data_IF_091441768183
#
_entry.id   IF_091441768183
#
_cell.length_a   1.000
_cell.length_b   1.000
_cell.length_c   1.000
_cell.angle_alpha   90.00
_cell.angle_beta   90.00
_cell.angle_gamma   90.00
#
_symmetry.space_group_name_H-M   'P 1'
#
loop_
_entity.id
_entity.type
_entity.pdbx_description
1 polymer ?
#
# COMPACT_ATOMS: atom_id res chain seq x y z
N UNK A 1 4.40 -15.46 -0.05
CA UNK A 1 4.35 -15.61 0.96
C UNK A 1 4.75 -16.99 0.92
N UNK A 2 5.43 -17.02 1.95
CA UNK A 2 6.54 -18.73 2.55
C UNK A 2 5.71 -19.47 2.90
N UNK A 3 5.12 -20.61 3.32
CA UNK A 3 4.65 -21.42 4.00
C UNK A 3 5.10 -21.42 5.57
N UNK A 4 4.73 -21.73 6.67
CA UNK A 4 5.30 -22.02 7.72
C UNK A 4 5.31 -23.73 7.83
N UNK A 5 5.98 -24.66 7.79
CA UNK A 5 6.01 -25.70 8.09
C UNK A 5 6.50 -26.40 9.52
N UNK A 6 5.19 -27.24 10.07
CA UNK A 6 5.49 -27.64 11.11
C UNK A 6 6.16 -29.19 11.41
N UNK A 7 7.17 -29.66 11.24
CA UNK A 7 7.12 -31.45 12.25
C UNK A 7 6.63 -31.42 13.14
N UNK A 8 5.80 -32.22 12.94
CA UNK A 8 5.01 -32.64 14.52
C UNK A 8 6.66 -34.27 14.84
N UNK A 9 5.83 -34.92 16.36
CA UNK A 9 6.28 -36.10 16.71
C UNK A 9 8.03 -36.35 16.75
N UNK A 10 8.93 -35.10 16.60
CA UNK A 10 10.18 -34.77 16.88
C UNK A 10 11.01 -36.05 17.28
N UNK A 11 10.29 -36.46 18.36
CA UNK A 11 10.45 -37.53 19.36
C UNK A 11 10.69 -38.89 18.65
N UNK A 12 9.80 -39.19 17.80
CA UNK A 12 10.25 -40.19 17.32
C UNK A 12 11.26 -40.61 16.16
N UNK A 13 11.96 -39.37 16.02
CA UNK A 13 13.33 -39.42 15.01
C UNK A 13 14.73 -39.60 15.85
N UNK A 14 14.65 -41.00 15.72
CA UNK A 14 16.40 -41.40 16.88
C UNK A 14 17.59 -40.74 16.14
N UNK A 15 17.63 -41.03 14.97
CA UNK A 15 19.08 -40.79 14.20
C UNK A 15 18.59 -39.31 13.22
N UNK A 16 19.75 -38.45 13.15
CA UNK A 16 20.17 -37.18 12.77
C UNK A 16 19.75 -37.28 11.14
N UNK A 17 20.00 -38.66 10.64
CA UNK A 17 19.76 -38.60 8.97
C UNK A 17 18.25 -38.86 8.90
N UNK A 18 17.50 -39.49 9.84
CA UNK A 18 15.78 -39.36 9.99
C UNK A 18 15.57 -38.21 10.16
N UNK A 19 15.84 -36.96 11.27
CA UNK A 19 15.97 -35.86 11.40
C UNK A 19 15.91 -35.19 9.76
N UNK A 20 17.07 -35.30 8.70
CA UNK A 20 17.19 -34.63 8.00
C UNK A 20 16.53 -34.81 7.14
N UNK A 21 16.19 -36.09 6.80
CA UNK A 21 15.03 -36.81 5.96
C UNK A 21 13.85 -36.26 5.80
N UNK A 22 13.48 -36.00 7.25
CA UNK A 22 11.88 -35.72 7.64
C UNK A 22 11.36 -33.85 6.98
N UNK A 23 13.07 -33.17 7.62
CA UNK A 23 12.86 -32.21 7.63
C UNK A 23 12.50 -31.47 6.00
N UNK A 24 13.88 -32.30 5.26
CA UNK A 24 13.98 -32.38 3.88
C UNK A 24 13.03 -32.04 3.04
N UNK A 25 12.21 -33.51 3.32
CA UNK A 25 10.96 -33.92 2.90
C UNK A 25 9.63 -32.72 2.71
N UNK A 26 9.48 -32.16 4.21
CA UNK A 26 8.65 -31.56 4.84
C UNK A 26 8.53 -29.95 3.95
N UNK A 27 9.57 -29.36 3.92
CA UNK A 27 10.37 -28.50 3.46
C UNK A 27 9.93 -28.79 1.87
N UNK A 28 10.50 -29.70 1.61
CA UNK A 28 10.42 -30.08 -0.14
C UNK A 28 8.71 -29.71 -0.68
N UNK A 29 8.35 -30.53 0.11
CA UNK A 29 6.92 -30.87 0.38
C UNK A 29 5.43 -29.54 0.05
N UNK A 30 5.98 -28.67 1.58
CA UNK A 30 5.55 -27.44 1.60
C UNK A 30 5.68 -26.17 0.51
N UNK A 31 6.90 -26.56 -0.16
CA UNK A 31 7.61 -24.90 -0.53
C UNK A 31 8.21 -23.86 0.98
N UNK A 32 8.40 -24.53 1.76
CA UNK A 32 8.95 -23.70 2.84
C UNK A 32 10.39 -23.86 2.76
N UNK A 33 11.11 -23.06 3.36
CA UNK A 33 12.32 -22.25 3.11
C UNK A 33 13.02 -23.08 4.53
N UNK A 34 13.97 -23.72 4.73
CA UNK A 34 14.60 -24.25 5.72
C UNK A 34 14.36 -23.35 6.94
N UNK A 35 14.40 -22.21 6.73
CA UNK A 35 14.27 -21.12 7.96
C UNK A 35 12.63 -21.31 8.12
N UNK A 36 12.16 -21.68 7.96
CA UNK A 36 10.39 -21.59 7.99
C UNK A 36 10.21 -23.10 8.41
N UNK A 37 10.67 -23.99 8.05
CA UNK A 37 10.75 -25.20 8.64
C UNK A 37 11.00 -25.55 10.28
N UNK A 38 10.31 -26.24 11.21
CA UNK A 38 10.37 -26.33 12.42
C UNK A 38 10.07 -27.29 12.75
N UNK A 39 11.08 -27.92 14.00
CA UNK A 39 10.59 -29.21 14.44
C UNK A 39 9.86 -29.02 15.42
N UNK A 40 8.75 -29.26 16.38
CA UNK A 40 7.72 -29.44 17.25
C UNK A 40 7.62 -30.76 17.80
N UNK A 41 8.35 -31.02 19.19
CA UNK A 41 7.73 -32.22 20.10
C UNK A 41 6.20 -31.46 20.48
N UNK A 42 5.66 -33.14 20.72
CA UNK A 42 4.00 -33.02 21.06
C UNK A 42 4.04 -33.32 22.74
N UNK A 43 3.37 -32.81 22.99
CA UNK A 43 2.26 -33.30 24.41
C UNK A 43 1.87 -34.47 23.63
N UNK A 44 1.71 -35.61 24.61
CA UNK A 44 0.95 -37.16 24.11
C UNK A 44 0.59 -37.47 25.29
N UNK A 45 -0.39 -38.30 25.41
CA UNK A 45 -0.86 -39.29 26.41
C UNK A 45 0.32 -39.49 26.86
N UNK A 46 1.79 -40.18 26.84
CA UNK A 46 2.33 -40.60 27.56
C UNK A 46 3.60 -39.51 27.53
N UNK A 47 2.93 -38.29 26.90
CA UNK A 47 5.09 -37.21 27.18
C UNK A 47 3.52 -36.24 27.68
N UNK A 48 3.39 -36.12 29.05
CA UNK A 48 2.74 -35.04 29.56
C UNK A 48 3.47 -34.11 30.84
N UNK A 49 4.56 -34.19 30.66
CA UNK A 49 5.86 -33.25 31.48
C UNK A 49 6.19 -31.71 30.90
N UNK A 50 5.82 -30.71 31.21
CA UNK A 50 5.89 -29.82 30.62
C UNK A 50 7.77 -29.51 30.48
N UNK A 51 7.48 -29.13 29.42
CA UNK A 51 9.26 -28.76 28.82
C UNK A 51 9.12 -27.69 28.46
N UNK A 52 9.82 -26.43 29.04
CA UNK A 52 10.46 -25.09 28.32
C UNK A 52 10.97 -25.03 26.92
N UNK A 53 11.61 -26.19 26.20
CA UNK A 53 12.05 -26.49 25.19
C UNK A 53 11.32 -26.14 24.08
N UNK A 54 10.34 -27.14 24.43
CA UNK A 54 8.98 -27.47 23.57
C UNK A 54 8.37 -26.16 23.84
N UNK A 55 7.95 -25.21 24.59
CA UNK A 55 6.91 -23.80 24.71
C UNK A 55 7.99 -22.99 24.06
N UNK A 56 9.34 -23.28 24.02
CA UNK A 56 9.84 -21.89 23.49
C UNK A 56 10.12 -22.26 21.62
N UNK A 57 10.09 -23.23 21.31
CA UNK A 57 9.68 -23.51 19.96
C UNK A 57 8.58 -23.44 19.68
N UNK A 58 7.69 -23.57 20.21
CA UNK A 58 6.18 -23.02 20.24
C UNK A 58 6.12 -21.50 19.71
N UNK A 59 6.70 -20.84 20.78
CA UNK A 59 6.86 -19.53 20.71
C UNK A 59 7.29 -18.63 19.48
N UNK A 60 8.83 -19.32 19.14
CA UNK A 60 9.47 -19.07 18.11
C UNK A 60 8.06 -19.17 16.52
N UNK A 61 7.75 -20.23 16.30
CA UNK A 61 6.75 -20.78 15.73
C UNK A 61 5.82 -19.41 15.51
N UNK A 62 4.95 -19.51 16.81
CA UNK A 62 4.20 -18.35 16.51
C UNK A 62 4.98 -16.90 16.12
N UNK A 63 5.58 -16.57 16.67
CA UNK A 63 6.72 -15.01 16.13
C UNK A 63 7.00 -15.02 14.72
N UNK A 64 7.00 -16.45 13.99
CA UNK A 64 7.50 -16.56 12.89
C UNK A 64 6.18 -16.16 11.92
N UNK A 65 4.91 -17.07 12.42
CA UNK A 65 4.17 -16.86 12.02
C UNK A 65 3.35 -15.33 11.75
N UNK A 66 3.85 -14.47 13.12
CA UNK A 66 2.98 -12.93 13.54
C UNK A 66 3.57 -12.01 12.22
N UNK A 67 5.06 -12.18 12.41
CA UNK A 67 5.78 -11.47 11.60
C UNK A 67 5.58 -11.75 10.16
N UNK A 68 5.17 -12.88 9.67
CA UNK A 68 5.25 -13.09 8.15
C UNK A 68 3.79 -12.40 7.81
N UNK A 69 2.77 -12.74 8.54
CA UNK A 69 1.09 -12.32 8.72
C UNK A 69 1.44 -10.76 8.89
N UNK A 70 2.21 -9.94 9.43
CA UNK A 70 2.35 -8.07 9.71
C UNK A 70 2.50 -7.98 8.03
N UNK A 71 4.25 -8.82 7.33
CA UNK A 71 4.79 -8.41 6.42
C UNK A 71 3.34 -8.38 5.26
N UNK A 72 2.91 -9.87 4.94
CA UNK A 72 1.60 -9.92 3.84
C UNK A 72 0.52 -8.33 4.02
N UNK A 73 0.36 -8.42 5.02
CA UNK A 73 -0.44 -7.19 5.47
C UNK A 73 -0.14 -5.88 5.16
N UNK A 74 1.33 -5.56 5.23
CA UNK A 74 1.96 -4.69 4.43
C UNK A 74 2.17 -4.14 3.25
N UNK A 75 2.22 -5.66 2.81
CA UNK A 75 2.62 -5.52 1.35
C UNK A 75 0.50 -5.66 0.45
N UNK A 76 0.06 -6.16 0.99
CA UNK A 76 -1.60 -5.70 0.56
C UNK A 76 -1.90 -4.53 0.43
N UNK A 77 -1.71 -3.90 1.84
CA UNK A 77 -1.98 -2.20 1.42
C UNK A 77 -1.14 -1.68 0.72
N UNK A 78 0.18 -2.11 0.30
CA UNK A 78 1.05 -1.09 -0.65
C UNK A 78 0.57 -1.19 -1.90
N UNK A 79 0.35 -2.59 -2.14
CA UNK A 79 -0.28 -2.77 -3.36
C UNK A 79 -1.28 -2.76 -4.03
N UNK A 80 -3.18 -2.22 -2.78
CA UNK A 80 -4.09 -1.45 -3.13
C UNK A 80 -3.46 -0.10 -3.25
N UNK A 81 -2.80 0.18 -2.38
CA UNK A 81 -2.21 2.06 -2.33
C UNK A 81 -2.17 2.01 -3.94
N UNK A 82 -0.77 1.34 -4.68
CA UNK A 82 -0.67 1.65 -5.77
C UNK A 82 -1.40 0.91 -6.88
N UNK A 83 -2.53 0.13 -7.01
CA UNK A 83 -3.66 0.53 -7.47
C UNK A 83 -4.69 1.46 -7.90
N UNK A 84 -4.57 1.74 -6.93
CA UNK A 84 -5.49 3.10 -6.74
C UNK A 84 -4.43 4.45 -7.53
N UNK A 85 -3.53 4.25 -7.38
CA UNK A 85 -2.91 5.10 -8.15
C UNK A 85 -2.60 5.19 -9.48
N UNK A 86 -2.69 3.39 -9.93
CA UNK A 86 -2.38 3.45 -11.21
C UNK A 86 -3.83 3.84 -11.98
N UNK A 87 -4.84 3.44 -11.49
CA UNK A 87 -6.26 3.19 -11.86
C UNK A 87 -6.54 4.89 -12.02
N UNK A 88 -6.28 5.88 -10.76
CA UNK A 88 -6.51 7.52 -11.21
C UNK A 88 -5.75 7.73 -12.28
N UNK A 89 -4.41 7.35 -12.31
CA UNK A 89 -3.32 7.92 -13.72
C UNK A 89 -4.40 7.75 -14.58
N UNK A 90 -4.67 6.53 -14.96
CA UNK A 90 -5.37 5.96 -16.35
C UNK A 90 -6.57 6.64 -16.21
N UNK A 91 -7.29 7.55 -15.05
CA UNK A 91 -8.38 8.11 -15.48
C UNK A 91 -8.28 9.38 -15.70
N UNK A 92 -7.07 9.92 -15.28
CA UNK A 92 -6.81 11.51 -15.30
C UNK A 92 -6.07 11.40 -17.41
N UNK A 93 -4.93 10.23 -17.59
CA UNK A 93 -4.52 10.24 -18.63
C UNK A 93 -5.85 10.30 -19.95
N UNK A 94 -7.39 9.27 -19.61
CA UNK A 94 -8.34 9.18 -20.38
C UNK A 94 -8.96 10.66 -20.44
N UNK A 95 -8.93 11.44 -19.44
CA UNK A 95 -9.75 12.83 -19.53
C UNK A 95 -8.84 13.85 -20.83
N UNK A 96 -7.37 13.42 -20.82
CA UNK A 96 -6.82 14.40 -21.80
C UNK A 96 -6.89 13.99 -23.31
N UNK A 97 -7.85 13.47 -22.87
CA UNK A 97 -8.32 12.74 -24.80
C UNK A 97 -9.87 13.37 -25.46
N UNK A 98 -10.40 14.32 -24.50
CA UNK A 98 -11.90 14.64 -24.71
C UNK A 98 -11.36 16.63 -25.17
N UNK A 99 -10.89 16.90 -26.37
CA UNK A 99 -11.31 17.89 -27.13
C UNK A 99 -10.82 19.17 -26.26
N UNK A 100 -9.85 19.83 -26.89
CA UNK A 100 -9.57 21.65 -27.55
C UNK A 100 -10.20 22.79 -26.57
N UNK A 101 -9.70 22.64 -24.95
CA UNK A 101 -9.79 23.59 -24.24
C UNK A 101 -8.29 23.92 -23.86
N UNK A 102 -7.65 24.76 -23.72
CA UNK A 102 -6.42 25.54 -23.47
C UNK A 102 -6.20 25.02 -22.01
N UNK A 103 -5.09 24.02 -21.59
CA UNK A 103 -5.43 23.29 -20.09
C UNK A 103 -4.97 24.84 -19.19
N UNK A 104 -4.84 26.18 -19.60
CA UNK A 104 -4.90 27.20 -18.69
C UNK A 104 -6.65 28.33 -18.73
N UNK A 105 -7.41 27.69 -19.64
CA UNK A 105 -8.55 28.17 -19.25
C UNK A 105 -9.63 28.15 -18.20
N UNK A 106 -10.11 29.18 -18.63
CA UNK A 106 -11.35 28.95 -16.92
C UNK A 106 -12.32 27.81 -17.60
N UNK A 107 -12.62 27.49 -18.90
CA UNK A 107 -13.59 25.95 -18.73
C UNK A 107 -12.84 24.75 -19.07
N UNK A 108 -11.22 24.82 -18.45
CA UNK A 108 -10.55 23.55 -18.35
C UNK A 108 -11.19 22.74 -17.56
N UNK A 109 -10.85 21.62 -17.50
CA UNK A 109 -11.39 20.65 -15.73
C UNK A 109 -10.35 21.05 -15.14
N UNK A 110 -10.81 20.82 -13.97
CA UNK A 110 -9.75 20.87 -12.84
C UNK A 110 -8.23 20.07 -12.70
N UNK A 111 -8.68 18.59 -13.40
CA UNK A 111 -7.47 18.03 -13.24
C UNK A 111 -6.76 18.58 -14.43
N UNK A 112 -6.94 18.83 -15.67
CA UNK A 112 -6.24 19.20 -16.66
C UNK A 112 -5.53 20.54 -16.19
N UNK A 113 -5.74 21.39 -15.33
CA UNK A 113 -5.35 22.47 -14.82
C UNK A 113 -4.04 22.19 -13.58
N UNK A 114 -4.77 21.09 -12.93
CA UNK A 114 -3.74 21.04 -11.84
C UNK A 114 -2.18 20.35 -12.39
N UNK A 115 -2.74 19.12 -13.19
CA UNK A 115 -1.79 18.59 -14.24
C UNK A 115 -0.65 19.81 -15.06
N UNK A 116 -1.46 20.78 -15.56
CA UNK A 116 -0.22 21.42 -16.11
C UNK A 116 0.56 22.56 -14.82
N UNK A 117 0.23 22.74 -13.91
CA UNK A 117 0.52 23.45 -12.79
C UNK A 117 1.55 22.76 -11.93
N UNK A 118 1.00 20.84 -12.01
CA UNK A 118 2.26 19.96 -11.79
C UNK A 118 3.51 20.04 -12.29
N UNK A 119 3.57 19.80 -13.33
CA UNK A 119 4.50 20.06 -14.70
C UNK A 119 5.70 21.20 -14.53
N UNK A 120 4.42 22.38 -14.38
CA UNK A 120 4.75 23.95 -14.35
C UNK A 120 6.10 24.14 -13.14
N UNK A 121 5.29 23.89 -12.05
CA UNK A 121 6.05 23.19 -10.07
C UNK A 121 6.84 22.13 -10.08
N UNK A 122 6.78 21.04 -10.35
CA UNK A 122 7.53 20.01 -10.31
C UNK A 122 7.21 19.54 -9.30
N UNK A 123 5.07 19.53 -9.21
CA UNK A 123 4.84 18.61 -7.31
C UNK A 123 4.52 17.48 -7.88
N UNK A 124 4.81 16.66 -6.85
CA UNK A 124 4.72 15.11 -6.64
C UNK A 124 3.39 15.12 -6.95
N UNK A 125 3.01 13.76 -7.34
CA UNK A 125 1.75 12.86 -8.13
C UNK A 125 1.04 12.75 -6.74
N UNK A 126 1.51 12.43 -6.08
CA UNK A 126 0.70 12.34 -4.33
C UNK A 126 0.10 13.46 -4.28
N UNK A 127 1.04 14.65 -3.65
CA UNK A 127 0.12 15.92 -3.85
C UNK A 127 -0.81 16.54 -5.03
N UNK A 128 -0.92 16.12 -6.18
CA UNK A 128 -2.23 16.35 -6.80
C UNK A 128 -3.41 15.11 -6.74
N UNK A 129 -2.77 13.94 -6.35
CA UNK A 129 -3.98 12.98 -6.05
C UNK A 129 -4.69 13.65 -4.85
N UNK A 130 -4.13 14.12 -3.62
CA UNK A 130 -4.55 13.97 -2.26
C UNK A 130 -6.10 15.60 -2.78
N UNK A 131 -5.04 15.92 -3.54
CA UNK A 131 -5.71 17.48 -3.85
C UNK A 131 -7.05 17.30 -4.80
N UNK A 132 -6.86 16.55 -5.75
CA UNK A 132 -8.08 16.47 -6.91
C UNK A 132 -8.82 15.27 -6.20
N UNK A 133 -8.91 14.33 -5.25
CA UNK A 133 -9.42 13.17 -4.69
C UNK A 133 -10.64 14.30 -3.21
N UNK A 134 -9.95 15.43 -3.10
CA UNK A 134 -10.57 16.21 -2.28
C UNK A 134 -11.78 17.02 -2.84
N UNK A 135 -11.18 17.91 -3.91
CA UNK A 135 -12.00 18.71 -5.03
C UNK A 135 -13.34 17.83 -5.89
N UNK A 136 -12.85 16.73 -5.98
CA UNK A 136 -13.84 15.55 -6.61
C UNK A 136 -14.93 15.13 -5.30
N UNK A 137 -14.77 15.02 -4.23
CA UNK A 137 -15.66 14.86 -3.31
C UNK A 137 -16.56 16.43 -2.55
N UNK A 138 -16.05 17.39 -3.34
CA UNK A 138 -17.07 18.50 -3.24
C UNK A 138 -17.52 18.80 -4.77
N UNK A 139 -17.62 18.08 -5.61
CA UNK A 139 -18.23 18.21 -6.91
C UNK A 139 -16.98 19.28 -8.23
N UNK A 140 -16.10 19.82 -7.39
CA UNK A 140 -15.74 20.71 -8.21
C UNK A 140 -14.47 20.00 -9.12
N UNK A 141 -15.57 20.38 -10.75
CA UNK A 141 -14.60 19.60 -11.88
C UNK A 141 -14.16 20.69 -12.88
N UNK A 142 -14.38 21.89 -12.48
CA UNK A 142 -13.57 23.36 -13.61
C UNK A 142 -12.44 24.07 -12.67
N UNK A 143 -11.87 24.69 -13.52
CA UNK A 143 -11.37 25.53 -12.75
C UNK A 143 -12.24 26.56 -12.64
N UNK A 144 -13.63 27.05 -13.47
CA UNK A 144 -14.93 27.95 -13.13
C UNK A 144 -14.68 27.72 -11.67
N UNK A 145 -15.24 26.35 -10.88
CA UNK A 145 -16.47 26.31 -9.97
C UNK A 145 -14.94 26.30 -9.07
N UNK A 146 -13.62 25.81 -9.12
CA UNK A 146 -12.29 26.12 -8.26
C UNK A 146 -11.76 27.31 -7.77
N UNK A 147 -12.69 28.43 -8.96
CA UNK A 147 -12.36 30.10 -8.76
C UNK A 147 -13.50 30.64 -8.02
N UNK A 148 -14.47 29.95 -7.89
CA UNK A 148 -15.82 30.51 -7.12
C UNK A 148 -15.68 30.09 -6.12
N UNK A 149 -15.38 28.99 -5.21
CA UNK A 149 -14.83 28.30 -4.43
C UNK A 149 -13.88 28.53 -3.78
N UNK A 150 -12.80 29.34 -3.98
CA UNK A 150 -11.30 29.21 -4.05
C UNK A 150 -11.53 29.39 -2.18
N UNK A 151 -12.26 30.59 -1.46
CA UNK A 151 -11.93 30.32 0.11
C UNK A 151 -12.27 29.74 1.03
N UNK A 152 -13.32 28.33 -0.09
CA UNK A 152 -13.71 27.42 0.98
C UNK A 152 -12.37 26.20 0.92
N UNK A 153 -12.30 26.19 -0.51
CA UNK A 153 -11.22 25.22 -0.63
C UNK A 153 -9.87 25.04 -0.65
N UNK A 154 -9.41 25.92 -0.90
CA UNK A 154 -7.55 26.22 -0.47
C UNK A 154 -7.22 25.73 0.80
N UNK A 155 -7.67 25.67 1.71
CA UNK A 155 -7.38 24.25 2.93
C UNK A 155 -7.11 23.28 2.78
N UNK A 156 -7.91 22.92 1.04
CA UNK A 156 -7.67 21.68 0.86
C UNK A 156 -5.85 20.92 0.57
N UNK A 157 -5.47 22.18 0.09
CA UNK A 157 -4.09 22.16 -0.05
C UNK A 157 -2.68 22.38 0.52
N UNK A 158 -2.26 21.60 0.38
CA UNK A 158 -0.82 22.41 1.45
C UNK A 158 -0.50 23.84 1.21
N UNK A 159 -0.14 24.65 2.35
CA UNK A 159 -0.01 26.18 2.24
C UNK A 159 0.73 26.62 1.23
N UNK A 160 2.06 25.87 0.77
CA UNK A 160 2.41 26.22 -0.22
C UNK A 160 1.85 25.88 -2.12
N UNK A 161 1.53 24.97 -1.66
CA UNK A 161 0.71 24.68 -2.80
C UNK A 161 -0.42 25.48 -3.23
N UNK A 162 -1.38 25.50 -2.23
CA UNK A 162 -2.59 26.80 -1.99
C UNK A 162 -1.97 28.30 -3.05
N UNK A 163 -0.81 28.71 -2.53
CA UNK A 163 -0.49 30.12 -2.80
C UNK A 163 0.07 29.93 -4.11
N UNK A 164 0.14 29.12 -5.08
CA UNK A 164 0.72 29.11 -6.38
C UNK A 164 -0.59 28.87 -6.97
N UNK A 165 -1.57 27.96 -6.68
CA UNK A 165 -2.80 28.11 -7.38
C UNK A 165 -3.70 29.31 -7.35
N UNK A 166 -3.56 29.94 -6.13
CA UNK A 166 -4.16 31.39 -5.75
C UNK A 166 -3.69 32.56 -6.87
N UNK A 167 -2.20 32.53 -6.74
CA UNK A 167 -1.23 33.26 -7.71
C UNK A 167 -1.41 32.97 -9.25
N UNK A 168 -1.58 31.71 -9.57
CA UNK A 168 -2.34 31.21 -11.12
C UNK A 168 -3.81 31.82 -11.18
N UNK A 169 -4.99 31.53 -10.44
CA UNK A 169 -6.14 32.54 -10.62
C UNK A 169 -5.85 33.75 -10.46
N UNK A 170 -5.02 34.39 -9.75
CA UNK A 170 -5.07 35.57 -9.69
C UNK A 170 -4.45 36.30 -11.57
N UNK A 171 -3.59 35.69 -11.64
CA UNK A 171 -2.56 35.92 -13.10
C UNK A 171 -3.86 35.71 -13.70
N UNK A 172 -4.89 34.86 -13.88
CA UNK A 172 -5.60 34.85 -15.14
C UNK A 172 -6.96 35.81 -14.68
N UNK A 173 -6.94 36.20 -13.43
CA UNK A 173 -8.46 37.44 -13.83
C UNK A 173 -9.38 36.65 -12.77
N UNK A 174 -9.36 35.62 -12.64
CA UNK A 174 -10.72 34.44 -11.75
C UNK A 174 -10.84 34.85 -10.52
N UNK A 175 -9.75 35.23 -9.90
CA UNK A 175 -10.13 35.95 -8.69
C UNK A 175 -9.60 37.09 -8.51
N UNK A 176 -10.38 37.81 -7.12
CA UNK A 176 -10.18 39.35 -6.95
C UNK A 176 -8.52 39.23 -5.75
#
# INVERSE_FOLDING_TARGET
IAPITVITHRDKLNTEENKRDAFDEASAATGSSPSHTFFMWNYTKENKKRNPEIERMTFDILHYALMTAERAVKIMKQQEKNKKEDEMIKALEGVTISGQVAPDSVDASVEVFLRFLQKEYQWSTNSIMTASSKLAKDDITSVKLLAMSWSEVRQHFPAGMSRMIEKELRKRGMIS
#
